data_IF_641035789557
#
_entry.id   IF_641035789557
#
_cell.length_a   1.000
_cell.length_b   1.000
_cell.length_c   1.000
_cell.angle_alpha   90.00
_cell.angle_beta   90.00
_cell.angle_gamma   90.00
#
_symmetry.space_group_name_H-M   'P 1'
#
loop_
_entity.id
_entity.type
_entity.pdbx_description
1 polymer ?
#
# COMPACT_ATOMS: atom_id res chain seq x y z
N UNK A 1 6.30 -3.49 1.87
CA UNK A 1 5.27 -4.09 0.98
C UNK A 1 5.16 -2.97 -0.33
N UNK A 2 5.67 -3.62 -1.37
CA UNK A 2 5.83 -3.13 -2.93
C UNK A 2 4.19 -2.40 -3.19
N UNK A 3 4.14 -1.90 -4.44
CA UNK A 3 2.43 -1.74 -4.44
C UNK A 3 2.99 -1.31 -6.09
N UNK A 4 1.80 -1.59 -7.43
CA UNK A 4 1.82 -1.16 -8.56
C UNK A 4 0.44 -1.50 -9.41
N UNK A 5 -0.51 -0.94 -8.88
CA UNK A 5 -1.82 -1.06 -9.34
C UNK A 5 -1.88 -2.40 -9.34
N UNK A 6 -3.57 -2.22 -9.61
CA UNK A 6 -4.56 -3.92 -9.51
C UNK A 6 -4.59 -4.44 -11.00
N UNK A 7 -5.47 -5.52 -10.83
CA UNK A 7 -6.10 -6.26 -12.01
C UNK A 7 -7.18 -6.03 -11.41
N UNK A 8 -8.38 -5.54 -12.36
CA UNK A 8 -9.63 -5.50 -11.85
C UNK A 8 -10.81 -7.25 -12.71
N UNK A 9 -10.15 -7.06 -13.68
CA UNK A 9 -10.72 -8.25 -14.65
C UNK A 9 -9.63 -9.71 -14.87
N UNK A 10 -10.78 -10.56 -15.77
CA UNK A 10 -9.63 -11.70 -16.39
C UNK A 10 -9.25 -11.60 -17.68
N UNK A 11 -10.18 -11.08 -18.65
CA UNK A 11 -10.14 -11.44 -19.96
C UNK A 11 -9.24 -9.65 -20.17
N UNK A 12 -8.50 -10.08 -21.36
CA UNK A 12 -7.99 -9.19 -21.98
C UNK A 12 -8.82 -7.67 -22.24
N UNK A 13 -8.02 -6.77 -21.79
CA UNK A 13 -8.76 -5.17 -22.13
C UNK A 13 -9.17 -5.48 -23.86
N UNK A 14 -9.90 -4.89 -23.94
CA UNK A 14 -10.47 -4.88 -25.84
C UNK A 14 -11.65 -3.33 -25.70
N UNK A 15 -11.51 -2.49 -24.68
CA UNK A 15 -11.74 -0.88 -25.02
C UNK A 15 -10.42 -0.28 -25.62
N UNK A 16 -10.53 0.47 -26.48
CA UNK A 16 -9.44 1.87 -26.49
C UNK A 16 -9.36 2.36 -25.62
N UNK A 17 -8.37 2.75 -24.57
CA UNK A 17 -7.57 3.48 -24.30
C UNK A 17 -7.55 3.11 -22.42
N UNK A 18 -8.26 2.12 -22.30
CA UNK A 18 -7.95 1.01 -21.27
C UNK A 18 -6.55 0.94 -21.03
N UNK A 19 -5.80 0.59 -19.77
CA UNK A 19 -4.41 -0.42 -19.86
C UNK A 19 -4.51 -1.80 -19.86
N UNK A 20 -3.57 -2.43 -20.30
CA UNK A 20 -3.29 -3.89 -20.54
C UNK A 20 -3.31 -4.92 -18.86
N UNK A 21 -2.71 -3.79 -18.41
CA UNK A 21 -2.42 -3.95 -16.61
C UNK A 21 -3.74 -4.49 -16.12
N UNK A 22 -4.86 -3.90 -15.94
CA UNK A 22 -5.66 -3.83 -15.82
C UNK A 22 -6.58 -5.75 -15.82
N UNK A 23 -6.43 -6.25 -16.91
CA UNK A 23 -6.48 -7.71 -17.09
C UNK A 23 -5.46 -8.46 -16.35
N UNK A 24 -5.72 -9.82 -15.23
CA UNK A 24 -5.24 -10.26 -14.21
C UNK A 24 -4.53 -11.13 -15.28
N UNK A 25 -5.19 -11.47 -16.87
CA UNK A 25 -4.23 -12.71 -17.36
C UNK A 25 -2.77 -12.05 -17.96
N UNK A 26 -3.33 -10.61 -18.35
CA UNK A 26 -2.26 -9.84 -19.13
C UNK A 26 -0.79 -9.68 -17.96
N UNK A 27 -1.58 -9.26 -16.95
CA UNK A 27 -0.53 -8.96 -15.94
C UNK A 27 0.06 -9.92 -15.30
N UNK A 28 -0.37 -11.32 -15.12
CA UNK A 28 0.22 -12.50 -15.02
C UNK A 28 1.78 -12.80 -15.50
N UNK A 29 1.73 -12.20 -16.40
CA UNK A 29 2.81 -12.37 -17.57
C UNK A 29 3.83 -11.38 -17.28
N UNK A 30 3.86 -10.49 -16.22
CA UNK A 30 4.79 -9.37 -15.84
C UNK A 30 5.31 -9.33 -14.26
N UNK A 31 6.51 -9.22 -13.91
CA UNK A 31 6.81 -9.55 -12.36
C UNK A 31 5.68 -9.21 -11.42
N UNK A 32 4.88 -8.21 -11.70
CA UNK A 32 3.74 -7.93 -10.68
C UNK A 32 1.96 -8.72 -10.57
N UNK A 33 2.25 -10.03 -11.26
CA UNK A 33 1.96 -11.10 -11.57
C UNK A 33 2.08 -12.23 -11.51
N UNK A 34 3.51 -12.29 -11.27
CA UNK A 34 4.25 -13.55 -11.57
C UNK A 34 5.37 -13.74 -10.76
N UNK A 35 6.12 -14.48 -9.52
CA UNK A 35 7.13 -14.90 -9.29
C UNK A 35 8.27 -14.78 -10.17
N UNK A 36 7.54 -15.83 -11.79
CA UNK A 36 8.54 -15.97 -12.04
C UNK A 36 9.07 -14.99 -13.57
N UNK A 37 8.52 -13.79 -13.14
CA UNK A 37 8.96 -12.76 -14.01
C UNK A 37 10.17 -11.95 -12.94
N UNK A 38 10.12 -12.40 -11.83
CA UNK A 38 11.33 -11.02 -11.12
C UNK A 38 12.52 -11.06 -11.77
N UNK A 39 12.96 -12.37 -12.34
CA UNK A 39 14.33 -11.94 -13.13
C UNK A 39 14.73 -11.62 -14.19
N UNK A 40 13.84 -11.78 -15.23
CA UNK A 40 13.39 -11.04 -16.35
C UNK A 40 13.05 -9.80 -16.30
N UNK A 41 12.42 -9.09 -15.65
CA UNK A 41 12.10 -7.56 -15.60
C UNK A 41 13.66 -6.43 -15.39
N UNK A 42 14.51 -7.16 -14.29
CA UNK A 42 15.53 -6.75 -14.35
C UNK A 42 16.81 -6.46 -15.38
N UNK A 43 16.58 -7.84 -16.37
CA UNK A 43 17.47 -7.36 -17.41
C UNK A 43 16.89 -6.33 -18.33
N UNK A 44 16.50 -6.09 -18.61
CA UNK A 44 15.70 -5.46 -19.48
C UNK A 44 15.11 -3.96 -19.65
N UNK A 45 14.95 -3.47 -18.14
CA UNK A 45 14.45 -2.06 -17.60
C UNK A 45 15.37 -1.16 -16.65
N UNK A 46 16.47 -1.76 -16.13
CA UNK A 46 17.17 -1.57 -14.98
C UNK A 46 16.40 -0.79 -14.06
N UNK A 47 15.12 -0.17 -14.26
CA UNK A 47 14.72 0.29 -13.05
C UNK A 47 14.15 -0.12 -11.77
N UNK A 48 13.96 -1.05 -11.59
CA UNK A 48 13.74 -2.07 -10.66
C UNK A 48 14.62 -3.18 -9.80
N UNK A 49 15.64 -2.69 -9.00
CA UNK A 49 16.59 -3.47 -8.44
C UNK A 49 16.17 -4.77 -7.67
N UNK A 50 17.22 -5.67 -7.87
CA UNK A 50 16.80 -6.94 -7.07
C UNK A 50 17.43 -6.80 -5.51
N UNK A 51 18.36 -5.96 -5.24
CA UNK A 51 19.04 -5.77 -3.99
C UNK A 51 18.33 -4.80 -3.14
N UNK A 52 18.83 -4.73 -2.03
CA UNK A 52 17.69 -3.78 -1.17
C UNK A 52 18.39 -2.37 -0.96
N UNK A 53 19.75 -2.35 -1.44
CA UNK A 53 20.45 -1.47 -1.86
C UNK A 53 19.72 0.00 -2.82
N UNK A 54 19.64 -0.46 -3.32
CA UNK A 54 18.93 -0.14 -5.27
C UNK A 54 17.41 0.48 -4.70
N UNK A 55 16.90 -0.40 -4.05
CA UNK A 55 15.07 -0.15 -3.42
C UNK A 55 15.31 0.85 -2.32
N UNK A 56 16.32 1.23 -1.66
CA UNK A 56 16.52 2.42 -0.99
C UNK A 56 16.71 3.55 -1.73
N UNK A 57 17.30 3.68 -2.89
CA UNK A 57 17.43 4.74 -3.93
C UNK A 57 16.07 4.74 -3.84
N UNK A 58 14.92 3.84 -4.47
CA UNK A 58 13.79 4.53 -4.81
C UNK A 58 12.74 4.32 -3.44
N UNK A 59 12.80 4.28 -2.82
CA UNK A 59 12.24 4.21 -1.65
C UNK A 59 12.77 4.37 -0.62
N UNK A 60 13.38 5.60 0.10
CA UNK A 60 14.41 5.89 1.01
C UNK A 60 14.46 5.99 2.32
N UNK A 61 13.00 5.46 2.77
CA UNK A 61 12.38 4.24 3.84
C UNK A 61 13.58 2.81 3.98
N UNK A 62 13.63 2.50 3.07
CA UNK A 62 14.58 1.06 2.93
C UNK A 62 15.82 1.51 2.62
N UNK A 63 16.62 2.95 2.70
CA UNK A 63 17.85 3.22 2.68
C UNK A 63 18.60 3.15 3.69
N UNK A 64 19.63 2.31 3.31
CA UNK A 64 20.90 1.87 4.11
C UNK A 64 21.81 3.33 4.49
N UNK A 65 21.72 4.52 4.32
CA UNK A 65 22.47 5.68 4.20
C UNK A 65 21.34 6.72 5.62
N UNK A 66 22.45 6.93 6.64
CA UNK A 66 21.65 7.52 7.59
C UNK A 66 20.65 8.51 7.46
N UNK A 67 21.74 9.62 6.55
CA UNK A 67 21.06 11.22 6.26
C UNK A 67 19.99 10.69 5.58
N UNK A 68 19.89 9.46 4.83
CA UNK A 68 18.70 9.29 4.18
C UNK A 68 17.29 8.61 5.15
N UNK A 69 17.34 7.85 5.84
CA UNK A 69 16.68 7.14 6.95
C UNK A 69 17.59 6.92 7.97
N UNK A 70 16.70 7.23 9.04
CA UNK A 70 17.39 7.43 10.50
C UNK A 70 16.95 5.61 11.17
N UNK A 71 16.62 4.54 10.59
CA UNK A 71 16.35 3.03 10.26
C UNK A 71 17.25 2.28 9.61
N UNK A 72 18.24 3.27 9.12
CA UNK A 72 19.20 2.16 8.09
C UNK A 72 20.09 1.79 8.73
N UNK A 73 20.09 1.07 9.94
CA UNK A 73 20.95 0.05 10.57
C UNK A 73 19.76 -1.12 10.95
N UNK A 74 18.35 -0.83 10.77
CA UNK A 74 17.24 -1.99 11.16
C UNK A 74 17.36 -3.23 10.09
N UNK A 75 16.70 -3.60 10.43
CA UNK A 75 16.19 -5.35 10.03
C UNK A 75 15.34 -4.60 8.72
N UNK A 76 15.99 -4.58 7.39
CA UNK A 76 14.65 -4.73 5.78
C UNK A 76 14.35 -5.26 5.44
N UNK A 77 13.06 -5.74 5.53
CA UNK A 77 12.59 -6.50 4.76
C UNK A 77 11.58 -6.05 3.49
N UNK A 78 11.62 -6.72 2.39
CA UNK A 78 10.78 -6.14 1.22
C UNK A 78 9.72 -7.26 0.86
N UNK A 79 8.39 -6.97 0.75
CA UNK A 79 7.46 -7.68 0.47
C UNK A 79 6.74 -7.38 -1.01
N UNK A 80 7.22 -8.18 -2.01
CA UNK A 80 6.91 -8.13 -2.97
C UNK A 80 5.63 -8.21 -3.49
N UNK A 81 4.83 -7.70 -4.37
CA UNK A 81 4.05 -7.29 -5.25
C UNK A 81 3.48 -8.47 -6.14
N UNK A 82 2.53 -9.49 -6.26
CA UNK A 82 2.41 -10.19 -7.20
C UNK A 82 1.02 -10.81 -7.46
N UNK A 83 -0.16 -10.35 -6.62
CA UNK A 83 -1.48 -10.55 -6.37
C UNK A 83 -2.33 -10.35 -7.05
N UNK A 84 -2.11 -8.66 -7.43
CA UNK A 84 -2.62 -7.60 -7.73
C UNK A 84 -4.12 -7.28 -7.01
N UNK A 85 -4.29 -7.58 -5.83
CA UNK A 85 -5.15 -7.33 -5.38
C UNK A 85 -4.84 -6.46 -3.27
N UNK A 86 -3.10 -5.98 -3.65
CA UNK A 86 -3.37 -5.29 -2.50
C UNK A 86 -2.73 -6.28 -1.08
N UNK A 87 -2.42 -7.65 -1.65
CA UNK A 87 -2.29 -8.37 -0.53
C UNK A 87 -3.88 -8.98 0.40
N UNK A 88 -4.77 -8.48 -0.48
CA UNK A 88 -5.77 -8.92 0.17
C UNK A 88 -7.01 -10.39 -0.19
N UNK A 89 -6.70 -10.75 -1.19
CA UNK A 89 -7.51 -11.26 -1.74
C UNK A 89 -8.22 -12.37 -1.52
N UNK A 90 -9.05 -13.02 -1.00
CA UNK A 90 -9.87 -14.51 -0.13
C UNK A 90 -10.06 -15.11 -1.62
N UNK A 91 -10.93 -14.69 -2.60
CA UNK A 91 -11.41 -15.35 -3.74
C UNK A 91 -10.56 -17.10 -3.89
N UNK A 92 -11.34 -17.67 -3.88
CA UNK A 92 -10.84 -19.30 -3.89
C UNK A 92 -11.26 -20.02 -5.31
N UNK A 93 -11.62 -18.63 -6.44
CA UNK A 93 -11.86 -18.96 -7.34
C UNK A 93 -10.44 -19.14 -8.26
N UNK A 94 -10.13 -20.26 -8.51
CA UNK A 94 -9.36 -20.83 -10.02
C UNK A 94 -9.64 -20.80 -11.52
N UNK A 95 -8.62 -19.57 -12.00
CA UNK A 95 -9.25 -19.41 -12.99
C UNK A 95 -8.38 -19.96 -14.28
N UNK A 96 -8.41 -20.60 -15.70
CA UNK A 96 -7.71 -20.41 -16.30
C UNK A 96 -8.22 -19.51 -17.53
N UNK A 97 -6.80 -18.82 -18.08
CA UNK A 97 -7.36 -17.50 -19.22
C UNK A 97 -5.81 -17.84 -20.34
N UNK A 98 -6.21 -16.81 -21.37
CA UNK A 98 -5.34 -16.87 -22.32
C UNK A 98 -4.42 -15.72 -21.35
N UNK A 99 -2.94 -16.41 -21.25
CA UNK A 99 -1.86 -15.12 -20.72
C UNK A 99 -1.30 -14.38 -22.13
N UNK A 100 -0.58 -13.59 -21.43
CA UNK A 100 0.28 -12.98 -22.36
C UNK A 100 0.98 -13.37 -23.46
N UNK A 101 1.59 -14.64 -23.62
CA UNK A 101 2.37 -15.33 -24.39
C UNK A 101 1.41 -16.65 -24.79
N UNK A 102 0.23 -16.45 -25.13
CA UNK A 102 -0.73 -16.88 -25.93
C UNK A 102 -0.86 -18.79 -25.51
N UNK A 103 -0.44 -18.88 -24.20
CA UNK A 103 -0.40 -19.97 -23.24
C UNK A 103 -1.73 -19.66 -22.36
N UNK A 104 -1.94 -21.08 -21.67
CA UNK A 104 -3.01 -20.79 -20.55
C UNK A 104 -2.55 -20.67 -19.15
N UNK A 105 -2.82 -19.90 -18.78
CA UNK A 105 -2.25 -19.42 -17.72
C UNK A 105 -3.60 -19.69 -16.81
N UNK A 106 -2.99 -20.39 -14.93
CA UNK A 106 -3.63 -20.30 -14.14
C UNK A 106 -3.50 -19.28 -12.73
N UNK A 107 -4.81 -18.17 -12.97
CA UNK A 107 -4.87 -17.56 -12.10
C UNK A 107 -4.91 -17.96 -10.50
N UNK A 108 -4.63 -17.24 -9.33
CA UNK A 108 -4.92 -16.99 -8.15
C UNK A 108 -4.71 -16.11 -7.40
N UNK A 109 -6.28 -15.40 -6.56
CA UNK A 109 -6.06 -14.41 -6.10
C UNK A 109 -6.00 -14.74 -4.31
N UNK A 110 -5.09 -15.21 -3.98
CA UNK A 110 -4.68 -15.20 -2.53
C UNK A 110 -3.94 -14.60 -1.50
N UNK A 111 -4.07 -13.18 -2.21
CA UNK A 111 -2.91 -12.06 -1.58
C UNK A 111 -3.26 -12.28 -0.33
N UNK A 112 -4.31 -13.05 0.82
CA UNK A 112 -4.54 -12.71 2.21
C UNK A 112 -4.13 -13.91 2.54
N UNK A 113 -3.69 -15.00 1.75
CA UNK A 113 -2.45 -16.33 2.47
C UNK A 113 -1.40 -15.81 2.26
N UNK A 114 -1.05 -15.56 0.90
CA UNK A 114 0.56 -15.21 1.23
C UNK A 114 0.96 -14.29 1.52
N UNK A 115 0.14 -13.16 2.59
CA UNK A 115 0.69 -12.09 3.58
C UNK A 115 0.75 -12.84 4.59
N UNK A 116 -0.25 -14.03 5.20
CA UNK A 116 -0.06 -15.00 6.43
C UNK A 116 0.81 -15.80 6.43
N UNK A 117 1.27 -16.11 5.16
CA UNK A 117 2.47 -17.38 5.23
C UNK A 117 3.92 -16.33 5.66
N UNK A 118 3.49 -15.09 4.56
CA UNK A 118 4.82 -14.36 5.00
C UNK A 118 5.03 -13.89 6.61
N UNK A 119 4.16 -13.41 7.28
CA UNK A 119 4.09 -13.84 8.69
C UNK A 119 4.32 -14.85 9.66
N UNK A 120 3.63 -15.81 8.99
CA UNK A 120 4.05 -16.58 9.70
C UNK A 120 5.51 -17.07 9.80
N UNK A 121 6.08 -17.01 8.52
CA UNK A 121 7.91 -17.35 8.25
C UNK A 121 8.55 -16.25 8.67
N UNK A 122 8.12 -15.39 8.76
CA UNK A 122 9.13 -13.92 9.35
C UNK A 122 9.10 -14.51 11.03
N UNK A 123 8.29 -14.41 11.62
CA UNK A 123 8.07 -14.67 13.09
C UNK A 123 8.63 -15.89 13.46
N UNK A 124 8.63 -16.98 12.55
CA UNK A 124 8.81 -18.87 13.24
C UNK A 124 10.15 -18.63 12.43
N UNK A 125 10.96 -18.27 11.90
CA UNK A 125 12.34 -18.72 10.90
C UNK A 125 13.08 -17.75 11.03
N UNK A 126 12.73 -16.19 10.66
CA UNK A 126 13.67 -14.94 10.11
C UNK A 126 13.54 -14.17 11.43
N UNK A 127 14.02 -14.37 12.67
CA UNK A 127 14.11 -13.67 13.68
C UNK A 127 13.14 -12.51 14.16
N UNK A 128 11.97 -12.30 13.37
CA UNK A 128 10.82 -11.11 13.51
C UNK A 128 10.25 -10.98 14.96
N UNK A 129 10.17 -12.26 15.01
CA UNK A 129 9.84 -12.41 16.86
C UNK A 129 10.28 -11.77 17.83
N UNK A 130 11.98 -11.74 17.78
CA UNK A 130 13.05 -10.99 18.79
C UNK A 130 12.75 -9.46 18.57
N UNK A 131 12.09 -8.67 17.54
CA UNK A 131 12.09 -7.00 17.21
C UNK A 131 11.53 -6.69 18.70
N UNK A 132 11.93 -5.64 18.72
CA UNK A 132 11.66 -4.90 19.77
C UNK A 132 10.65 -3.71 18.76
N UNK A 133 11.10 -3.40 17.87
CA UNK A 133 10.23 -2.66 17.38
C UNK A 133 10.13 -3.21 15.90
N UNK A 134 8.89 -2.88 15.40
CA UNK A 134 8.09 -3.10 13.87
C UNK A 134 7.55 -1.79 13.03
N UNK A 135 8.31 -1.55 12.06
CA UNK A 135 7.79 -0.64 11.05
C UNK A 135 7.08 -1.23 9.91
N UNK A 136 5.49 -1.57 9.59
CA UNK A 136 5.48 -2.18 8.69
C UNK A 136 4.74 -1.35 7.71
N UNK A 137 5.41 -1.17 6.68
CA UNK A 137 5.45 -0.42 5.47
C UNK A 137 4.98 -0.56 4.53
N UNK A 138 3.97 0.19 3.82
CA UNK A 138 3.87 -0.12 1.97
C UNK A 138 3.74 1.28 1.52
N UNK A 139 4.08 1.12 0.41
CA UNK A 139 4.05 1.94 -0.79
C UNK A 139 2.83 1.89 -1.95
N UNK A 140 2.14 3.09 -2.40
CA UNK A 140 1.03 2.82 -3.38
C UNK A 140 -0.45 1.87 -3.12
N UNK A 141 -0.27 1.18 -4.09
CA UNK A 141 -1.26 0.02 -3.82
C UNK A 141 -0.89 -1.41 -2.91
N UNK A 142 0.33 -1.12 -2.02
CA UNK A 142 1.26 -1.68 -0.68
C UNK A 142 0.48 -0.95 0.51
N UNK A 143 0.91 0.25 0.34
CA UNK A 143 0.52 1.63 1.31
C UNK A 143 -1.11 1.16 1.84
N UNK A 144 -1.83 1.10 0.61
CA UNK A 144 -3.54 0.81 0.57
C UNK A 144 -3.32 -0.99 1.24
N UNK A 145 -2.44 -2.10 1.08
CA UNK A 145 -2.32 -2.85 1.56
C UNK A 145 -2.10 -3.21 3.05
N UNK A 146 -0.92 -2.11 3.60
CA UNK A 146 -0.95 -1.78 4.67
C UNK A 146 -1.78 -1.50 5.59
N UNK A 147 -2.82 -0.23 4.97
CA UNK A 147 -3.67 0.10 5.27
C UNK A 147 -5.27 -1.09 5.55
N UNK A 148 -5.14 -1.88 5.01
CA UNK A 148 -5.97 -3.45 4.98
C UNK A 148 -5.40 -3.90 6.40
N UNK A 149 -3.99 -4.73 6.15
CA UNK A 149 -3.74 -5.55 6.81
C UNK A 149 -2.77 -5.06 8.59
N UNK A 150 -2.84 -3.76 8.71
CA UNK A 150 -1.65 -3.28 9.53
C UNK A 150 -1.62 -3.88 10.73
N UNK A 151 -3.52 -3.97 10.91
CA UNK A 151 -4.07 -4.69 12.29
C UNK A 151 -3.84 -6.18 12.62
N UNK A 152 -3.45 -6.88 11.30
CA UNK A 152 -3.70 -8.32 11.16
C UNK A 152 -1.88 -8.35 11.64
N UNK A 153 -1.03 -7.37 11.08
CA UNK A 153 0.66 -7.91 11.78
C UNK A 153 0.76 -7.51 13.02
N UNK A 154 -0.21 -6.70 13.69
CA UNK A 154 -0.16 -6.53 14.87
C UNK A 154 -0.60 -7.81 16.07
N UNK A 155 -1.52 -8.16 15.41
CA UNK A 155 -2.08 -9.15 16.26
C UNK A 155 -1.35 -10.30 15.86
N UNK A 156 -0.80 -10.43 15.02
CA UNK A 156 0.28 -11.52 14.78
C UNK A 156 1.27 -11.48 15.73
N UNK A 157 2.26 -10.10 15.68
CA UNK A 157 3.07 -10.18 16.59
C UNK A 157 2.97 -10.33 17.70
N UNK A 158 2.05 -9.93 18.32
CA UNK A 158 1.07 -9.25 20.13
C UNK A 158 1.03 -11.32 20.34
N UNK A 159 0.36 -11.64 18.88
CA UNK A 159 0.42 -12.81 19.48
C UNK A 159 1.21 -14.29 20.09
N UNK A 160 2.15 -14.08 18.55
CA UNK A 160 3.39 -14.66 19.08
C UNK A 160 4.81 -14.46 20.22
N UNK A 161 4.24 -13.33 19.87
CA UNK A 161 5.18 -13.03 21.59
C UNK A 161 4.38 -13.23 22.59
N UNK A 162 3.35 -13.24 23.05
CA UNK A 162 2.39 -13.75 24.24
C UNK A 162 2.69 -15.19 24.16
N UNK A 163 2.44 -16.44 23.31
CA UNK A 163 2.66 -17.61 23.24
C UNK A 163 4.64 -18.04 23.74
N UNK A 164 5.35 -16.91 23.46
CA UNK A 164 6.64 -17.41 24.06
C UNK A 164 6.95 -16.34 25.23
N UNK A 165 5.82 -16.25 26.33
CA UNK A 165 5.91 -15.40 26.91
C UNK A 165 7.24 -13.74 26.91
N UNK A 166 6.83 -13.56 26.35
CA UNK A 166 7.64 -12.21 25.59
C UNK A 166 6.90 -10.70 25.58
N UNK A 167 7.29 -9.90 26.32
CA UNK A 167 6.48 -8.12 25.58
C UNK A 167 6.48 -8.42 24.11
N UNK A 168 5.19 -8.04 23.64
CA UNK A 168 4.52 -7.89 22.07
C UNK A 168 5.64 -6.79 22.02
N UNK A 169 6.34 -6.36 20.59
CA UNK A 169 7.32 -5.36 19.86
C UNK A 169 6.04 -4.47 19.93
N UNK A 170 6.48 -2.98 19.89
CA UNK A 170 6.13 -2.02 19.55
C UNK A 170 6.12 -1.92 17.75
N UNK A 171 4.42 -1.99 17.27
CA UNK A 171 4.69 -1.94 15.93
C UNK A 171 3.92 -0.42 15.31
N UNK A 172 4.41 0.07 14.95
CA UNK A 172 3.32 1.22 13.54
C UNK A 172 3.61 0.80 12.04
N UNK A 173 2.40 1.45 11.92
CA UNK A 173 1.79 1.31 10.44
C UNK A 173 3.31 2.68 9.31
N UNK A 174 3.73 2.33 8.19
CA UNK A 174 4.11 3.87 7.72
C UNK A 174 2.97 3.30 6.00
N UNK A 175 2.63 4.23 6.17
CA UNK A 175 1.62 4.35 4.86
C UNK A 175 1.80 5.32 3.77
N UNK A 176 2.88 5.44 2.84
CA UNK A 176 3.49 5.83 1.70
C UNK A 176 2.51 5.73 0.68
N UNK A 177 2.20 7.16 0.04
CA UNK A 177 0.98 6.75 -0.99
C UNK A 177 -0.34 5.92 -1.20
N UNK A 178 -0.58 5.31 -0.28
CA UNK A 178 -1.67 4.16 -0.33
C UNK A 178 -2.88 4.82 -0.01
N UNK A 179 -3.31 6.37 1.03
CA UNK A 179 -4.48 7.32 0.97
C UNK A 179 -4.76 7.21 -0.28
N UNK A 180 -6.25 6.47 -1.46
CA UNK A 180 -7.01 6.67 -2.58
C UNK A 180 -8.10 7.48 -2.09
N UNK A 181 -8.46 8.66 -2.95
CA UNK A 181 -9.74 8.96 -2.64
C UNK A 181 -10.78 8.13 -3.75
N UNK A 182 -12.06 8.21 -2.83
CA UNK A 182 -13.50 7.99 -3.65
C UNK A 182 -13.98 8.78 -4.51
N UNK A 183 -13.05 8.87 -6.07
CA UNK A 183 -12.99 10.02 -6.88
C UNK A 183 -13.48 9.24 -8.28
N UNK A 184 -14.13 10.18 -9.22
CA UNK A 184 -14.31 9.21 -10.50
C UNK A 184 -14.50 10.54 -11.52
N UNK A 185 -13.88 10.70 -12.25
CA UNK A 185 -14.01 11.37 -13.56
C UNK A 185 -14.67 11.06 -14.56
N UNK A 186 -15.22 12.23 -15.26
CA UNK A 186 -15.99 11.98 -16.54
C UNK A 186 -15.87 11.33 -17.58
N UNK A 187 -13.96 11.27 -17.83
CA UNK A 187 -13.45 10.51 -18.84
C UNK A 187 -13.59 9.06 -18.45
N UNK A 188 -14.09 8.43 -19.44
CA UNK A 188 -14.06 6.89 -19.77
C UNK A 188 -12.62 5.90 -19.50
N UNK A 189 -11.74 6.88 -19.93
CA UNK A 189 -10.21 6.16 -19.58
C UNK A 189 -9.79 6.24 -18.08
N UNK A 190 -10.22 6.87 -17.33
CA UNK A 190 -10.25 7.27 -16.03
C UNK A 190 -12.04 6.59 -14.89
N UNK A 191 -12.02 5.29 -15.12
CA UNK A 191 -13.40 4.70 -14.38
C UNK A 191 -12.51 4.01 -13.37
N UNK A 192 -12.00 4.94 -12.39
CA UNK A 192 -11.01 4.49 -10.94
C UNK A 192 -12.14 3.67 -9.94
N UNK A 193 -13.36 4.64 -9.66
CA UNK A 193 -14.21 4.00 -8.41
C UNK A 193 -14.47 2.85 -9.15
N UNK A 194 -15.32 2.47 -10.85
CA UNK A 194 -15.60 1.10 -11.16
C UNK A 194 -14.83 0.22 -10.84
N UNK A 195 -13.84 0.79 -11.52
CA UNK A 195 -11.94 -0.15 -11.46
C UNK A 195 -12.23 -0.71 -9.95
N UNK A 196 -12.25 0.30 -8.96
CA UNK A 196 -11.66 -0.57 -7.68
C UNK A 196 -13.20 -1.19 -6.91
N UNK A 197 -14.47 -1.01 -7.47
CA UNK A 197 -15.25 -1.64 -7.20
C UNK A 197 -15.34 -3.55 -7.94
N UNK A 198 -14.49 -3.09 -9.16
CA UNK A 198 -14.55 -4.59 -10.15
C UNK A 198 -13.32 -5.61 -9.42
N UNK A 199 -12.20 -4.40 -8.32
CA UNK A 199 -10.91 -5.60 -7.70
C UNK A 199 -11.29 -6.16 -6.40
N UNK A 200 -12.72 -5.07 -6.22
CA UNK A 200 -13.20 -5.93 -4.60
C UNK A 200 -14.14 -6.80 -4.94
N UNK A 201 -15.09 -7.00 -5.64
CA UNK A 201 -15.81 -7.66 -6.97
C UNK A 201 -14.94 -9.36 -6.83
N UNK A 202 -13.72 -8.98 -7.27
CA UNK A 202 -12.63 -10.21 -8.07
C UNK A 202 -11.88 -10.74 -6.78
N UNK A 203 -11.48 -9.60 -6.62
CA UNK A 203 -10.52 -10.41 -5.17
C UNK A 203 -11.14 -10.63 -4.01
N UNK A 204 -12.03 -10.53 -3.82
CA UNK A 204 -12.90 -10.59 -2.61
C UNK A 204 -11.80 -10.22 -0.93
N UNK A 205 -11.46 -8.95 -0.74
CA UNK A 205 -10.74 -8.66 -0.08
C UNK A 205 -11.07 -9.03 1.36
N UNK A 206 -10.21 -9.36 2.35
CA UNK A 206 -10.35 -9.62 3.61
C UNK A 206 -9.48 -9.05 4.44
N UNK A 207 -9.85 -8.75 5.66
CA UNK A 207 -8.56 -8.24 6.80
C UNK A 207 -9.56 -7.86 8.05
N UNK A 208 -8.51 -7.72 9.12
CA UNK A 208 -9.10 -7.45 10.87
C UNK A 208 -9.73 -5.75 10.35
N UNK A 209 -9.07 -4.92 9.61
CA UNK A 209 -9.28 -3.53 9.40
C UNK A 209 -10.80 -3.67 8.24
N UNK A 210 -10.84 -4.15 7.22
CA UNK A 210 -11.67 -4.30 6.62
C UNK A 210 -13.00 -4.65 7.08
N UNK A 211 -13.04 -5.78 7.57
CA UNK A 211 -14.16 -6.29 8.36
C UNK A 211 -14.87 -5.65 9.11
N UNK A 212 -14.07 -4.26 10.05
CA UNK A 212 -14.52 -3.23 10.81
C UNK A 212 -15.25 -2.17 9.56
N UNK A 213 -14.21 -2.07 8.45
CA UNK A 213 -14.92 -0.94 7.52
C UNK A 213 -15.80 -0.82 7.24
N UNK A 214 -16.89 -2.50 6.96
CA UNK A 214 -17.66 -2.97 6.10
C UNK A 214 -18.55 -2.98 6.81
N UNK A 215 -18.56 -3.56 8.06
CA UNK A 215 -19.65 -3.28 9.59
C UNK A 215 -20.19 -2.10 9.39
N UNK A 216 -19.25 -1.04 9.52
CA UNK A 216 -19.58 0.54 9.29
C UNK A 216 -20.14 0.71 7.90
N UNK A 217 -20.04 0.16 6.93
CA UNK A 217 -20.50 0.33 5.32
C UNK A 217 -21.03 -0.54 4.62
N UNK A 218 -22.50 -1.08 5.43
CA UNK A 218 -23.06 -2.17 5.10
C UNK A 218 -23.73 -2.33 3.38
N UNK A 219 -23.80 -1.37 3.23
CA UNK A 219 -24.93 -0.94 1.95
C UNK A 219 -23.87 -0.81 0.88
N UNK A 220 -22.32 -0.62 1.24
CA UNK A 220 -21.56 -0.19 -0.24
C UNK A 220 -20.02 -0.91 0.62
N UNK A 221 -20.02 -1.72 0.59
CA UNK A 221 -18.40 -2.65 1.35
C UNK A 221 -17.52 -2.26 0.36
N UNK A 222 -18.00 -2.05 -0.98
CA UNK A 222 -16.15 -1.93 -1.49
C UNK A 222 -15.70 -0.68 -1.26
N UNK A 223 -16.10 0.28 -0.81
CA UNK A 223 -15.79 1.62 -0.52
C UNK A 223 -14.80 1.55 0.88
N UNK A 224 -14.85 0.95 1.17
CA UNK A 224 -13.47 0.37 2.14
C UNK A 224 -12.25 0.10 1.24
N UNK A 225 -12.11 -0.17 -0.15
CA UNK A 225 -10.99 0.04 -1.04
C UNK A 225 -10.58 1.41 -1.05
N UNK A 226 -11.51 2.42 -0.29
CA UNK A 226 -10.52 3.95 -0.51
C UNK A 226 -10.47 4.48 0.79
N UNK A 227 -9.48 5.15 0.84
CA UNK A 227 -8.58 6.04 2.28
C UNK A 227 -9.68 6.14 3.06
N UNK A 228 -10.61 7.09 2.88
CA UNK A 228 -11.12 7.84 3.80
C UNK A 228 -12.54 7.09 4.21
N UNK A 229 -13.07 5.61 3.42
CA UNK A 229 -13.65 4.65 4.89
C UNK A 229 -12.81 3.80 5.45
N UNK A 230 -11.47 4.08 5.07
CA UNK A 230 -10.81 2.66 5.57
C UNK A 230 -9.78 3.19 6.88
N UNK A 231 -9.89 4.23 6.30
CA UNK A 231 -8.22 5.13 7.72
C UNK A 231 -9.13 4.88 9.24
N UNK A 232 -10.12 5.15 9.57
CA UNK A 232 -11.20 5.69 10.31
C UNK A 232 -11.06 4.18 11.09
N UNK A 233 -10.55 3.05 10.93
CA UNK A 233 -11.00 1.48 11.18
C UNK A 233 -9.89 1.00 11.57
N UNK A 234 -8.38 1.52 11.06
CA UNK A 234 -7.06 0.90 11.73
C UNK A 234 -7.02 1.14 13.20
N UNK A 235 -6.49 0.47 13.65
CA UNK A 235 -6.25 0.35 14.99
C UNK A 235 -4.83 0.34 15.54
N UNK A 236 -3.66 0.05 14.55
CA UNK A 236 -2.62 0.20 14.90
C UNK A 236 -1.97 1.72 14.35
N UNK A 237 -1.16 1.69 15.82
CA UNK A 237 -0.29 3.67 15.10
C UNK A 237 0.16 3.53 13.84
N UNK A 238 -0.32 4.39 13.32
CA UNK A 238 0.18 4.96 11.63
C UNK A 238 1.12 5.68 11.84
N UNK A 239 1.63 6.22 10.53
CA UNK A 239 1.97 7.37 9.63
C UNK A 239 2.00 7.51 8.56
N UNK A 240 0.85 8.72 8.04
CA UNK A 240 0.82 8.59 6.79
C UNK A 240 1.68 9.75 5.98
N UNK A 241 2.30 9.13 4.95
CA UNK A 241 3.11 10.15 4.71
C UNK A 241 2.31 9.88 2.68
N UNK A 242 1.99 11.66 2.56
CA UNK A 242 1.03 11.47 1.04
C UNK A 242 1.50 13.12 0.32
N UNK A 243 1.66 12.60 -1.09
CA UNK A 243 1.64 13.90 -1.87
C UNK A 243 0.14 14.74 -1.87
N UNK A 244 -0.20 15.42 -2.08
CA UNK A 244 -1.33 16.29 -2.38
C UNK A 244 -1.53 16.40 -4.19
N UNK A 245 -0.45 15.77 -4.97
CA UNK A 245 -0.81 16.17 -6.40
C UNK A 245 -0.03 14.48 -6.38
N UNK A 246 -0.33 13.50 -6.34
CA UNK A 246 -0.24 12.42 -6.40
C UNK A 246 0.01 11.72 -8.20
N UNK A 247 1.23 11.64 -8.38
CA UNK A 247 1.87 11.40 -9.92
C UNK A 247 1.36 10.05 -10.66
N UNK A 248 0.94 9.72 -9.79
CA UNK A 248 -0.16 8.58 -10.36
C UNK A 248 -1.34 8.63 -10.24
N UNK A 249 -2.03 9.22 -9.36
CA UNK A 249 -3.25 9.74 -9.16
C UNK A 249 -3.64 10.30 -10.34
N UNK A 250 -2.98 11.77 -10.73
CA UNK A 250 -3.49 12.62 -11.49
C UNK A 250 -3.74 11.81 -13.13
N UNK A 251 -3.39 10.96 -13.66
CA UNK A 251 -3.42 10.52 -14.63
C UNK A 251 -4.07 9.10 -14.70
N UNK A 252 -4.42 9.04 -13.80
CA UNK A 252 -5.29 7.26 -13.28
C UNK A 252 -6.32 7.45 -12.66
N UNK A 253 -6.54 8.84 -12.48
CA UNK A 253 -7.81 9.08 -11.17
C UNK A 253 -8.50 10.24 -11.68
N UNK A 254 -7.79 11.16 -11.88
CA UNK A 254 -8.24 12.29 -12.40
C UNK A 254 -8.48 12.57 -13.82
N UNK A 255 -7.71 12.02 -14.40
CA UNK A 255 -7.75 12.36 -16.09
C UNK A 255 -7.52 13.45 -17.09
N UNK A 256 -7.30 14.70 -15.81
CA UNK A 256 -6.94 16.13 -16.38
C UNK A 256 -5.78 16.03 -16.40
N UNK A 257 -5.24 17.37 -17.10
CA UNK A 257 -4.08 17.78 -17.27
C UNK A 257 -4.24 19.51 -16.84
N UNK A 258 -5.30 20.17 -16.96
CA UNK A 258 -5.30 21.43 -16.65
C UNK A 258 -5.08 21.67 -15.14
N UNK A 259 -3.83 22.64 -14.82
CA UNK A 259 -3.84 23.39 -13.66
C UNK A 259 -4.67 23.79 -12.45
N UNK A 260 -6.00 23.97 -12.88
CA UNK A 260 -7.00 24.38 -11.93
C UNK A 260 -7.88 22.65 -11.72
N UNK A 261 -8.16 22.21 -12.42
CA UNK A 261 -8.85 20.33 -12.00
C UNK A 261 -7.96 20.02 -10.73
N UNK A 262 -6.18 19.75 -11.51
CA UNK A 262 -5.54 19.41 -10.61
C UNK A 262 -5.70 19.86 -9.13
N UNK A 263 -5.28 21.62 -8.92
CA UNK A 263 -4.99 22.45 -7.80
C UNK A 263 -6.50 21.73 -6.81
N UNK A 264 -8.48 21.89 -8.02
CA UNK A 264 -8.81 21.64 -7.09
C UNK A 264 -8.92 20.12 -6.61
N UNK A 265 -8.39 19.16 -7.02
CA UNK A 265 -8.08 17.84 -6.53
C UNK A 265 -7.08 17.79 -5.67
N UNK A 266 -5.97 18.32 -5.54
CA UNK A 266 -5.21 18.00 -4.43
C UNK A 266 -5.46 19.48 -3.17
N UNK A 267 -6.31 20.29 -3.18
CA UNK A 267 -7.44 20.69 -2.25
C UNK A 267 -8.21 20.07 -1.72
N UNK A 268 -9.42 19.32 -2.47
CA UNK A 268 -10.03 18.20 -1.90
C UNK A 268 -9.40 17.11 -1.25
N UNK A 269 -8.88 16.28 -2.01
CA UNK A 269 -7.92 15.37 -0.97
C UNK A 269 -6.88 15.34 -0.07
N UNK A 270 -6.70 16.84 -0.11
CA UNK A 270 -5.82 17.21 1.29
C UNK A 270 -6.92 17.30 2.85
N UNK A 271 -8.15 17.89 2.07
CA UNK A 271 -9.20 17.95 3.26
C UNK A 271 -9.96 16.86 3.75
N UNK A 272 -9.95 15.64 2.29
CA UNK A 272 -10.06 14.35 2.80
C UNK A 272 -9.73 13.83 3.35
N UNK A 273 -8.44 13.88 3.58
CA UNK A 273 -7.33 12.64 4.10
C UNK A 273 -7.25 13.58 5.55
N UNK A 274 -7.50 14.67 5.79
CA UNK A 274 -7.56 15.54 7.45
C UNK A 274 -8.61 15.12 8.27
N UNK A 275 -9.94 15.35 6.95
CA UNK A 275 -11.38 15.00 7.67
C UNK A 275 -11.23 13.34 7.97
N UNK A 276 -10.74 12.15 7.69
CA UNK A 276 -10.48 10.84 7.85
C UNK A 276 -9.40 10.44 8.90
N UNK A 277 -8.25 11.52 9.17
CA UNK A 277 -7.39 11.72 9.88
C UNK A 277 -7.87 11.81 11.14
N UNK A 278 -8.86 12.86 11.41
CA UNK A 278 -9.66 13.15 12.30
C UNK A 278 -10.18 12.83 13.14
N UNK A 279 -11.64 11.85 12.19
CA UNK A 279 -12.17 10.70 12.49
C UNK A 279 -11.48 9.47 13.23
N UNK A 280 -10.07 8.47 12.75
CA UNK A 280 -9.55 8.36 13.22
C UNK A 280 -9.57 8.02 15.28
N UNK A 281 -9.83 7.16 15.52
CA UNK A 281 -10.63 7.25 16.78
C UNK A 281 -9.07 7.55 18.00
N UNK A 282 -9.03 8.55 18.95
CA UNK A 282 -8.17 9.33 19.67
C UNK A 282 -7.70 8.12 20.74
N UNK A 283 -7.42 6.50 20.73
CA UNK A 283 -6.71 5.91 21.27
C UNK A 283 -5.46 6.15 21.43
N UNK A 284 -4.84 6.66 19.52
CA UNK A 284 -3.58 6.64 19.43
C UNK A 284 -3.15 7.75 18.81
N UNK A 285 -2.13 8.46 18.96
CA UNK A 285 -1.59 9.64 18.61
C UNK A 285 -0.42 9.64 17.06
N UNK A 286 -1.82 9.14 15.84
CA UNK A 286 -1.41 9.03 14.66
C UNK A 286 -0.89 9.98 14.17
N UNK A 287 0.24 9.94 13.02
CA UNK A 287 1.26 11.03 12.44
C UNK A 287 0.17 11.04 11.10
N UNK A 288 0.93 12.47 10.53
CA UNK A 288 0.44 12.61 8.92
C UNK A 288 1.47 13.88 8.25
N UNK A 289 2.16 13.56 7.30
CA UNK A 289 2.75 14.57 5.88
C UNK A 289 2.07 14.51 5.21
N UNK A 290 1.63 15.84 4.77
CA UNK A 290 0.97 15.87 3.17
C UNK A 290 1.84 16.97 2.55
N UNK A 291 2.53 16.18 1.73
CA UNK A 291 3.60 17.60 0.61
C UNK A 291 2.73 18.31 -0.53
N UNK A 292 3.10 19.63 -0.85
CA UNK A 292 2.39 20.23 -2.25
C UNK A 292 3.83 19.35 -3.25
N UNK A 293 4.13 18.40 -3.12
CA UNK A 293 4.85 18.19 -4.55
C UNK A 293 4.47 17.14 -5.38
N UNK A 294 4.29 16.76 -6.73
CA UNK A 294 3.94 16.25 -7.44
C UNK A 294 5.02 14.75 -7.74
N UNK A 295 4.37 13.87 -7.11
CA UNK A 295 5.37 12.45 -7.00
C UNK A 295 4.47 11.28 -6.60
N UNK A 296 5.18 10.16 -6.81
CA UNK A 296 4.11 9.34 -6.26
C UNK A 296 5.41 8.13 -5.57
N UNK A 297 4.79 8.01 -4.31
CA UNK A 297 6.48 7.19 -3.48
C UNK A 297 7.99 8.42 -3.85
N UNK A 298 8.78 7.99 -2.99
CA UNK A 298 9.82 9.31 -3.07
C UNK A 298 10.32 10.59 -1.78
N UNK A 299 10.58 11.39 -2.31
CA UNK A 299 10.93 12.33 -1.48
C UNK A 299 11.15 12.39 0.17
N UNK A 300 11.48 11.15 0.52
CA UNK A 300 11.03 10.70 1.91
C UNK A 300 12.48 11.40 2.66
N UNK A 301 13.83 11.40 2.52
CA UNK A 301 14.09 12.82 3.30
C UNK A 301 15.13 14.40 2.83
N UNK A 302 14.36 14.66 1.84
CA UNK A 302 14.82 15.51 0.86
C UNK A 302 13.85 16.91 0.75
N UNK A 303 12.02 16.26 0.93
CA UNK A 303 11.24 17.32 0.48
C UNK A 303 10.99 18.21 2.15
N UNK A 304 11.12 19.23 2.21
CA UNK A 304 10.96 19.67 3.70
C UNK A 304 9.18 20.87 3.76
N UNK A 305 8.50 20.52 4.48
CA UNK A 305 7.34 21.14 4.80
C UNK A 305 7.58 21.83 6.08
N UNK A 306 7.19 22.83 6.70
CA UNK A 306 7.59 23.41 8.32
C UNK A 306 9.21 22.98 8.54
N UNK A 307 10.00 23.10 7.52
CA UNK A 307 11.39 22.94 8.11
C UNK A 307 11.56 21.45 8.24
N UNK A 308 10.77 20.11 8.13
CA UNK A 308 10.57 18.99 8.63
C UNK A 308 10.67 18.13 7.02
N UNK A 309 11.14 17.36 6.90
CA UNK A 309 11.36 16.24 6.02
C UNK A 309 9.80 15.15 6.19
N UNK A 310 9.89 14.08 5.39
CA UNK A 310 8.88 13.33 6.15
C UNK A 310 9.78 12.32 6.75
N UNK A 311 10.85 11.94 6.71
CA UNK A 311 12.07 11.09 7.64
C UNK A 311 12.11 11.82 8.93
N UNK A 312 12.15 13.03 9.13
CA UNK A 312 12.16 13.84 9.99
C UNK A 312 11.02 13.99 11.17
N UNK A 313 10.24 14.16 10.66
CA UNK A 313 8.79 14.07 11.15
C UNK A 313 8.14 12.72 11.47
N UNK A 314 8.72 11.74 11.12
CA UNK A 314 8.54 10.14 11.47
C UNK A 314 8.92 9.81 12.29
N UNK A 315 10.48 10.20 12.18
CA UNK A 315 11.12 10.12 13.25
C UNK A 315 10.53 11.21 14.64
N UNK A 316 10.21 12.52 14.74
CA UNK A 316 9.90 13.04 15.83
C UNK A 316 8.54 12.46 16.26
N UNK A 317 7.50 12.00 15.06
CA UNK A 317 6.26 11.54 15.52
C UNK A 317 6.46 9.97 16.77
N UNK A 318 7.27 9.23 16.12
CA UNK A 318 8.13 8.08 16.42
C UNK A 318 8.20 8.21 17.74
N UNK A 319 9.22 9.00 18.26
CA UNK A 319 10.24 9.38 19.69
C UNK A 319 9.91 10.20 20.25
N UNK A 320 9.02 11.32 19.82
CA UNK A 320 8.41 12.79 20.36
C UNK A 320 7.51 11.93 21.50
N UNK A 321 6.95 10.83 21.84
CA UNK A 321 6.03 10.24 22.60
C UNK A 321 6.99 9.40 24.05
N UNK A 322 8.32 9.10 23.61
CA UNK A 322 9.31 8.70 24.85
C UNK A 322 9.94 9.96 25.87
N UNK A 323 9.56 11.24 25.79
CA UNK A 323 10.37 11.89 26.21
C UNK A 323 9.41 12.56 26.83
N UNK A 324 8.27 12.86 27.20
CA UNK A 324 7.30 12.70 28.19
C UNK A 324 6.85 11.46 28.84
N UNK A 325 8.04 11.72 29.98
CA UNK A 325 8.07 10.71 30.87
C UNK A 325 7.84 11.56 32.76
#
# INVERSE_FOLDING_TARGET
HEGGDWCDRIPRVGVPGERSEWSCAYRSGKRLGSSLHEEKANARTGSYPTNLTNFGEHFEFFSREPENNWMHDWNHVMVRYCDGGSFSGTSRKRVRAEGKAKGEVTLYFRGKAVSGAIMTDMLSKRGLAEATDVVVAGSSAGGLGVMMQGDDWTAALTTHARMQDRLPPRVVLLIDSGFFPAYQAHNVKCRYKERMAAVFKLHKPSSTTLRKCRKANPIEPWLCMFGSRLLPHIQTEYFAYLSAFDSWGIPRVLCADSEAEINKLGGAFRHEVLASFRASDGAHVNGIYIDPCRHHTKCWSHMQVDGDSPQSAFYKWYHGRSEQR
#
